data_IF_823055196960
#
_entry.id   IF_823055196960
#
_cell.length_a   1.000
_cell.length_b   1.000
_cell.length_c   1.000
_cell.angle_alpha   90.00
_cell.angle_beta   90.00
_cell.angle_gamma   90.00
#
_symmetry.space_group_name_H-M   'P 1'
#
loop_
_entity.id
_entity.type
_entity.pdbx_description
1 polymer ?
#
# COMPACT_ATOMS: atom_id res chain seq x y z
N UNK A 1 4.16 -37.11 -8.51
CA UNK A 1 3.15 -36.54 -9.42
C UNK A 1 2.32 -36.28 -9.02
N UNK A 2 1.47 -36.75 -8.36
CA UNK A 2 -0.25 -36.58 -8.19
C UNK A 2 -0.13 -35.79 -6.97
N UNK A 3 1.10 -35.89 -6.12
CA UNK A 3 0.89 -34.72 -4.54
C UNK A 3 1.31 -33.31 -5.57
N UNK A 4 2.59 -33.33 -6.26
CA UNK A 4 2.39 -31.89 -6.72
C UNK A 4 1.33 -31.29 -7.34
N UNK A 5 0.16 -32.01 -8.16
CA UNK A 5 -1.13 -31.56 -9.00
C UNK A 5 -1.57 -31.16 -7.46
N UNK A 6 -2.06 -31.89 -6.57
CA UNK A 6 -2.80 -31.90 -5.52
C UNK A 6 -2.39 -30.19 -4.69
N UNK A 7 -0.71 -30.40 -4.30
CA UNK A 7 -0.41 -29.37 -3.60
C UNK A 7 -0.56 -28.10 -4.81
N UNK A 8 -0.34 -27.72 -6.01
CA UNK A 8 -0.74 -27.06 -6.76
C UNK A 8 -1.95 -26.13 -6.93
N UNK A 9 -3.18 -27.61 -7.09
CA UNK A 9 -4.51 -27.29 -7.19
C UNK A 9 -5.10 -26.33 -5.85
N UNK A 10 -4.60 -26.80 -4.56
CA UNK A 10 -4.91 -26.51 -3.20
C UNK A 10 -4.12 -25.09 -3.27
N UNK A 11 -3.27 -24.58 -3.48
CA UNK A 11 -2.62 -23.21 -3.24
C UNK A 11 -3.33 -22.51 -4.35
N UNK A 12 -3.51 -22.97 -5.55
CA UNK A 12 -4.55 -21.99 -6.45
C UNK A 12 -5.80 -21.57 -5.92
N UNK A 13 -6.15 -22.74 -5.31
CA UNK A 13 -7.55 -22.24 -4.15
C UNK A 13 -7.43 -21.32 -3.48
N UNK A 14 -6.81 -21.84 -2.72
CA UNK A 14 -6.08 -20.71 -1.38
C UNK A 14 -6.16 -19.22 -1.85
N UNK A 15 -5.12 -19.44 -3.04
CA UNK A 15 -4.86 -17.85 -3.05
C UNK A 15 -6.03 -16.90 -3.97
N UNK A 16 -7.02 -17.63 -4.99
CA UNK A 16 -8.00 -17.18 -5.89
C UNK A 16 -9.11 -16.87 -4.49
N UNK A 17 -9.61 -17.77 -3.54
CA UNK A 17 -10.37 -17.24 -2.20
C UNK A 17 -9.95 -16.38 -1.81
N UNK A 18 -8.13 -16.26 -1.26
CA UNK A 18 -7.92 -14.75 -0.66
C UNK A 18 -8.07 -14.00 -1.45
N UNK A 19 -7.74 -13.58 -3.08
CA UNK A 19 -8.12 -12.63 -3.62
C UNK A 19 -9.24 -12.51 -4.41
N UNK A 20 -10.30 -13.22 -3.87
CA UNK A 20 -12.14 -12.89 -4.18
C UNK A 20 -12.33 -12.10 -2.90
N UNK A 21 -11.97 -12.46 -1.68
CA UNK A 21 -11.99 -12.08 -0.67
C UNK A 21 -11.53 -10.60 -0.33
N UNK A 22 -10.39 -10.15 -0.79
CA UNK A 22 -9.69 -9.23 -0.79
C UNK A 22 -10.94 -8.24 -1.67
N UNK A 23 -10.98 -8.58 -3.29
CA UNK A 23 -12.30 -8.16 -3.99
C UNK A 23 -13.42 -7.51 -3.79
N UNK A 24 -13.92 -8.39 -2.69
CA UNK A 24 -15.34 -8.15 -2.21
C UNK A 24 -15.11 -7.04 -1.09
N UNK A 25 -14.07 -6.88 -0.63
CA UNK A 25 -13.96 -6.01 0.71
C UNK A 25 -13.96 -4.74 -0.16
N UNK A 26 -12.57 -4.31 -0.61
CA UNK A 26 -12.62 -3.70 -1.45
C UNK A 26 -13.93 -2.62 -2.34
N UNK A 27 -14.56 -3.96 -2.76
CA UNK A 27 -16.01 -3.18 -3.34
C UNK A 27 -16.46 -2.67 -2.60
N UNK A 28 -16.64 -3.39 -1.58
CA UNK A 28 -17.23 -2.62 -0.13
C UNK A 28 -17.32 -1.27 0.15
N UNK A 29 -15.68 -1.03 0.29
CA UNK A 29 -14.95 -0.02 0.87
C UNK A 29 -15.16 1.26 -0.49
N UNK A 30 -15.38 0.75 -1.71
CA UNK A 30 -15.43 1.60 -3.04
C UNK A 30 -16.92 2.31 -2.90
N UNK A 31 -17.73 1.05 -2.85
CA UNK A 31 -19.11 1.53 -2.17
C UNK A 31 -19.66 2.58 -1.26
N UNK A 32 -18.52 2.39 0.17
CA UNK A 32 -18.54 3.35 0.72
C UNK A 32 -17.67 4.95 0.61
N UNK A 33 -17.40 5.02 -1.13
CA UNK A 33 -16.91 6.22 -1.30
C UNK A 33 -15.26 6.14 -1.13
N UNK A 34 -14.83 5.02 -0.66
CA UNK A 34 -13.36 5.32 -0.11
C UNK A 34 -12.23 4.60 -1.53
N UNK A 35 -11.40 5.61 -1.51
CA UNK A 35 -10.65 5.26 -2.66
C UNK A 35 -9.72 4.75 -2.29
N UNK A 36 -8.78 3.93 -2.70
CA UNK A 36 -6.99 3.57 -2.39
C UNK A 36 -6.50 2.97 -3.62
N UNK A 37 -5.12 2.72 -3.37
CA UNK A 37 -4.67 2.38 -4.71
C UNK A 37 -4.93 1.19 -5.48
N UNK A 38 -4.61 1.03 -6.45
CA UNK A 38 -4.88 -0.15 -7.23
C UNK A 38 -4.26 -1.31 -6.73
N UNK A 39 -4.74 -2.51 -6.59
CA UNK A 39 -4.00 -3.77 -6.07
C UNK A 39 -3.05 -4.03 -7.33
N UNK A 40 -1.94 -4.27 -7.19
CA UNK A 40 -1.26 -4.93 -8.50
C UNK A 40 -1.75 -6.88 -8.11
N UNK A 41 -1.09 -7.31 -8.81
CA UNK A 41 -1.48 -8.82 -9.32
C UNK A 41 -0.17 -9.09 -8.36
N UNK A 42 -0.05 -10.90 -7.64
CA UNK A 42 0.63 -11.32 -6.75
C UNK A 42 1.59 -9.95 -5.30
N UNK A 43 1.64 -9.00 -6.08
CA UNK A 43 3.00 -8.32 -5.05
C UNK A 43 2.39 -7.12 -4.64
N UNK A 44 0.93 -6.73 -4.34
CA UNK A 44 -0.19 -5.98 -4.38
C UNK A 44 0.24 -4.64 -4.00
N UNK A 45 0.95 -4.04 -3.91
CA UNK A 45 1.17 -2.60 -3.93
C UNK A 45 2.78 -1.91 -3.10
N UNK A 46 3.64 -3.59 -2.84
CA UNK A 46 4.72 -3.55 -2.50
C UNK A 46 5.76 -2.74 -3.37
N UNK A 47 5.62 -2.92 -4.62
CA UNK A 47 6.66 -1.97 -5.75
C UNK A 47 6.36 -1.04 -6.03
N UNK A 48 5.30 -0.21 -5.84
CA UNK A 48 4.79 1.07 -5.91
C UNK A 48 5.43 1.88 -4.68
N UNK A 49 5.17 1.21 -3.23
CA UNK A 49 5.70 1.46 -1.71
C UNK A 49 7.16 1.62 -2.06
N UNK A 50 7.78 0.49 -2.14
CA UNK A 50 9.64 0.42 -3.07
C UNK A 50 9.91 1.98 -3.88
N UNK A 51 9.07 2.00 -4.72
CA UNK A 51 9.48 3.39 -5.84
C UNK A 51 9.54 4.72 -5.09
N UNK A 52 7.98 4.88 -4.59
CA UNK A 52 8.03 5.67 -3.76
C UNK A 52 8.49 6.26 -2.80
N UNK A 53 9.27 5.18 -1.65
CA UNK A 53 10.69 5.22 -0.71
C UNK A 53 11.59 5.37 -1.14
N UNK A 54 12.07 4.99 -2.42
CA UNK A 54 13.73 5.46 -2.90
C UNK A 54 13.17 6.85 -3.93
N UNK A 55 12.19 7.36 -3.73
CA UNK A 55 12.18 8.41 -4.51
C UNK A 55 11.89 9.81 -3.44
N UNK A 56 11.16 9.52 -1.96
CA UNK A 56 11.63 10.26 -0.77
C UNK A 56 13.21 10.27 -0.64
N UNK A 57 13.46 9.02 -0.57
CA UNK A 57 15.10 8.94 0.15
C UNK A 57 15.91 10.19 -0.75
N UNK A 58 15.69 9.44 -2.51
CA UNK A 58 16.68 10.66 -3.47
C UNK A 58 16.20 12.02 -2.97
N UNK A 59 14.71 12.47 -2.91
CA UNK A 59 14.88 13.84 -2.72
C UNK A 59 14.96 14.21 -1.63
N UNK A 60 15.11 13.76 -0.14
CA UNK A 60 15.77 14.10 0.73
C UNK A 60 17.46 14.50 0.69
N UNK A 61 17.97 13.50 -0.07
CA UNK A 61 19.83 13.66 -0.31
C UNK A 61 20.01 15.30 -1.05
N UNK A 62 18.65 15.76 -1.80
CA UNK A 62 18.77 16.55 -2.15
C UNK A 62 18.89 18.11 -1.44
N UNK A 63 18.10 17.79 -0.75
CA UNK A 63 17.24 19.34 0.42
C UNK A 63 18.28 19.19 1.29
N UNK A 64 19.87 18.88 1.90
CA UNK A 64 20.13 19.25 2.74
C UNK A 64 20.53 20.35 3.35
N UNK A 65 19.53 21.33 3.38
CA UNK A 65 20.02 22.63 3.96
C UNK A 65 18.76 23.30 4.33
N UNK A 66 18.01 22.43 4.90
CA UNK A 66 16.64 22.97 6.12
C UNK A 66 16.65 22.26 7.55
N UNK A 67 17.56 22.51 8.51
CA UNK A 67 18.00 22.13 9.76
C UNK A 67 16.54 21.93 10.76
N UNK A 68 16.38 20.61 11.71
CA UNK A 68 16.04 20.79 12.41
C UNK A 68 14.36 21.12 13.36
N UNK A 69 13.56 22.09 12.68
CA UNK A 69 12.30 22.74 12.75
C UNK A 69 11.21 21.35 12.27
N UNK A 70 11.68 20.80 11.42
CA UNK A 70 9.93 20.40 10.82
C UNK A 70 10.00 18.48 11.45
N UNK A 71 11.65 17.81 11.82
CA UNK A 71 11.34 16.66 12.14
C UNK A 71 10.71 16.21 13.34
N UNK A 72 9.81 16.56 14.63
CA UNK A 72 8.98 16.67 15.18
C UNK A 72 7.26 16.63 14.28
N UNK A 73 7.22 17.38 13.53
CA UNK A 73 5.72 17.35 13.14
C UNK A 73 5.83 16.20 11.86
N UNK A 74 6.00 16.06 11.27
CA UNK A 74 6.30 14.67 10.24
C UNK A 74 7.12 13.67 10.24
N UNK A 75 7.55 12.70 11.47
CA UNK A 75 7.92 12.06 11.68
C UNK A 75 7.25 10.68 10.35
N UNK A 76 5.94 10.67 10.49
CA UNK A 76 5.53 10.08 9.65
C UNK A 76 5.59 10.23 7.70
N UNK A 77 6.30 11.14 7.15
CA UNK A 77 6.49 10.77 6.01
C UNK A 77 7.86 10.59 5.76
N UNK A 78 9.00 10.43 6.89
CA UNK A 78 10.02 10.27 6.64
C UNK A 78 10.31 8.58 6.56
N UNK A 79 9.28 8.08 7.91
CA UNK A 79 9.05 6.23 8.44
C UNK A 79 7.90 5.79 7.07
N UNK A 80 7.14 6.53 6.49
CA UNK A 80 5.95 6.35 5.66
C UNK A 80 5.72 6.79 4.39
N UNK A 81 6.60 7.28 3.37
CA UNK A 81 6.72 8.57 2.44
C UNK A 81 5.37 8.09 1.65
N UNK A 82 4.95 6.72 0.83
CA UNK A 82 4.25 6.29 0.34
C UNK A 82 2.52 6.50 0.66
N UNK A 83 2.55 6.52 2.57
CA UNK A 83 0.99 6.84 2.70
C UNK A 83 0.84 8.58 3.04
N UNK A 84 1.59 9.26 2.03
CA UNK A 84 1.49 10.03 2.56
C UNK A 84 1.34 10.74 0.85
N UNK A 85 1.85 10.19 0.31
CA UNK A 85 1.46 10.27 -1.53
C UNK A 85 0.34 9.61 -1.40
N UNK A 86 -0.11 8.48 -1.34
CA UNK A 86 -1.62 7.76 -1.24
C UNK A 86 -2.40 8.68 -0.16
N UNK A 87 -2.54 9.80 0.73
CA UNK A 87 -2.91 10.87 1.19
C UNK A 87 -3.59 11.51 0.25
N UNK A 88 -2.49 11.80 -0.37
CA UNK A 88 -2.32 13.44 -1.43
C UNK A 88 -3.45 12.75 -2.63
N UNK A 89 -3.24 11.90 -2.92
CA UNK A 89 -3.41 11.19 -4.50
C UNK A 89 -5.15 10.94 -4.38
N UNK A 90 -5.60 10.21 -3.19
CA UNK A 90 -6.60 9.39 -2.52
C UNK A 90 -7.81 10.31 -1.74
N UNK A 91 -7.39 10.87 -0.52
CA UNK A 91 -7.78 12.42 -0.26
C UNK A 91 -7.95 11.17 1.30
N UNK A 92 -7.77 11.94 2.32
CA UNK A 92 -7.61 11.69 3.67
C UNK A 92 -8.96 10.91 4.58
N UNK A 93 -9.60 10.38 3.69
CA UNK A 93 -10.65 9.02 3.75
C UNK A 93 -9.88 7.58 4.34
N UNK A 94 -9.20 7.29 3.84
CA UNK A 94 -8.23 6.24 4.42
C UNK A 94 -8.47 6.05 5.91
N UNK A 95 -7.56 7.42 7.17
CA UNK A 95 -7.88 7.36 8.27
C UNK A 95 -9.12 7.00 9.31
N UNK A 96 -10.38 7.28 8.85
CA UNK A 96 -11.25 7.51 9.62
C UNK A 96 -11.72 6.16 9.85
N UNK A 97 -11.79 4.81 9.48
CA UNK A 97 -12.03 3.42 9.38
C UNK A 97 -10.95 2.88 10.51
N UNK A 98 -9.93 3.54 11.67
CA UNK A 98 -9.27 2.40 12.44
C UNK A 98 -9.81 3.29 13.69
N UNK A 99 -10.77 4.03 13.65
CA UNK A 99 -11.83 3.96 15.02
C UNK A 99 -12.50 3.17 14.85
#
# INVERSE_FOLDING_TARGET
MEEFFLAMKLILSVYGNLWHESQRVRKRLQMQGIKGPPPSFLHGNLPDMQRIQSQAKAASTCNSNHSDQFLAHDYTTTLFPYFEHWRKQYGTLLLLLIY
#
